data_IF_654581616180
#
_entry.id   IF_654581616180
#
_cell.length_a   1.000
_cell.length_b   1.000
_cell.length_c   1.000
_cell.angle_alpha   90.00
_cell.angle_beta   90.00
_cell.angle_gamma   90.00
#
_symmetry.space_group_name_H-M   'P 1'
#
loop_
_entity.id
_entity.type
_entity.pdbx_description
1 polymer ?
2 non-polymer ?
3 non-polymer ?
4 non-polymer ?
5 non-polymer ?
6 water ?
#
# COMPACT_ATOMS: atom_id res chain seq x y z
N UNK A 2 14.36 6.39 15.41
CA UNK A 2 14.69 7.67 14.72
C UNK A 2 13.63 7.91 13.51
N UNK A 3 14.10 7.91 12.28
CA UNK A 3 13.31 8.25 11.14
C UNK A 3 12.35 7.19 10.68
N UNK A 4 11.34 7.63 9.96
CA UNK A 4 10.34 6.73 9.40
C UNK A 4 9.56 7.34 8.28
N UNK A 5 8.92 6.46 7.52
CA UNK A 5 8.03 6.81 6.41
C UNK A 5 6.66 6.25 6.67
N UNK A 6 5.66 7.14 6.71
CA UNK A 6 4.31 6.71 6.89
C UNK A 6 3.59 7.08 5.63
N UNK A 7 2.82 6.16 5.07
CA UNK A 7 2.14 6.40 3.81
C UNK A 7 0.65 6.22 3.98
N UNK A 8 -0.09 7.19 3.42
CA UNK A 8 -1.53 7.17 3.45
C UNK A 8 -1.95 7.16 2.00
N UNK A 9 -2.64 6.12 1.62
CA UNK A 9 -3.12 5.97 0.25
C UNK A 9 -4.59 5.75 0.26
N UNK A 10 -5.17 5.60 -0.93
CA UNK A 10 -6.64 5.45 -1.11
C UNK A 10 -7.06 6.33 -2.24
N UNK A 11 -8.32 6.21 -2.69
CA UNK A 11 -8.83 6.99 -3.76
C UNK A 11 -9.16 8.41 -3.33
N UNK A 12 -9.63 9.19 -4.26
CA UNK A 12 -9.97 10.52 -3.96
C UNK A 12 -11.18 10.50 -3.01
N UNK A 13 -11.37 11.61 -2.31
CA UNK A 13 -12.53 11.78 -1.38
C UNK A 13 -12.52 10.93 -0.15
N UNK A 14 -11.39 10.31 0.14
CA UNK A 14 -11.19 9.44 1.27
C UNK A 14 -10.61 10.17 2.52
N UNK A 15 -10.19 11.40 2.35
CA UNK A 15 -9.72 12.28 3.43
C UNK A 15 -8.27 12.10 3.75
N UNK A 16 -7.51 11.75 2.75
CA UNK A 16 -6.13 11.50 2.97
C UNK A 16 -5.38 12.70 3.46
N UNK A 17 -5.64 13.87 2.88
CA UNK A 17 -4.97 15.07 3.34
C UNK A 17 -5.38 15.44 4.79
N UNK A 18 -6.66 15.30 5.11
CA UNK A 18 -7.13 15.54 6.47
C UNK A 18 -6.38 14.62 7.46
N UNK A 19 -6.13 13.37 7.05
CA UNK A 19 -5.41 12.45 7.95
C UNK A 19 -3.99 12.88 8.08
N UNK A 20 -3.40 13.31 7.00
CA UNK A 20 -2.08 13.86 7.09
C UNK A 20 -1.97 15.01 8.08
N UNK A 21 -2.89 15.97 7.97
CA UNK A 21 -2.88 17.15 8.80
C UNK A 21 -3.25 16.79 10.28
N UNK A 22 -4.11 15.80 10.44
CA UNK A 22 -4.30 15.24 11.82
C UNK A 22 -2.99 14.79 12.39
N UNK A 23 -2.19 14.07 11.61
CA UNK A 23 -0.92 13.60 12.17
C UNK A 23 0.05 14.70 12.40
N UNK A 24 0.07 15.67 11.51
CA UNK A 24 0.97 16.79 11.75
C UNK A 24 0.56 17.49 13.05
N UNK A 25 -0.71 17.75 13.25
CA UNK A 25 -1.11 18.49 14.44
C UNK A 25 -0.69 17.81 15.73
N UNK A 26 -0.76 16.46 15.78
CA UNK A 26 -0.34 15.72 16.95
C UNK A 26 1.09 16.08 17.28
N UNK A 27 1.95 16.08 16.27
CA UNK A 27 3.36 16.41 16.44
C UNK A 27 3.55 17.80 16.86
N UNK A 28 2.78 18.71 16.29
CA UNK A 28 2.88 20.12 16.71
C UNK A 28 2.53 20.30 18.21
N UNK A 29 1.57 19.58 18.74
CA UNK A 29 1.31 19.74 20.15
C UNK A 29 2.52 19.36 21.01
N UNK A 30 3.36 18.51 20.50
CA UNK A 30 4.50 18.18 21.23
C UNK A 30 5.67 19.04 20.80
N UNK A 31 5.41 20.18 20.19
CA UNK A 31 6.40 21.22 19.86
C UNK A 31 7.40 20.83 18.81
N UNK A 32 7.06 19.81 18.04
CA UNK A 32 7.92 19.37 16.98
C UNK A 32 7.77 20.30 15.79
N UNK A 33 8.86 20.55 15.05
CA UNK A 33 8.86 21.34 13.84
C UNK A 33 8.39 20.50 12.66
N UNK A 34 7.40 21.01 11.96
CA UNK A 34 6.74 20.33 10.89
C UNK A 34 6.75 21.17 9.66
N UNK A 35 7.09 20.55 8.55
CA UNK A 35 7.10 21.20 7.25
C UNK A 35 6.18 20.53 6.30
N UNK A 36 5.29 21.28 5.69
CA UNK A 36 4.37 20.68 4.72
C UNK A 36 4.76 21.10 3.30
N UNK A 37 4.99 20.14 2.46
CA UNK A 37 5.32 20.30 1.03
C UNK A 37 4.15 19.92 0.16
N UNK A 38 3.61 20.90 -0.59
CA UNK A 38 2.51 20.73 -1.47
C UNK A 38 3.00 20.81 -2.93
N UNK A 39 2.19 20.35 -3.84
CA UNK A 39 2.51 20.46 -5.26
C UNK A 39 2.01 21.77 -5.84
N UNK A 40 2.83 22.45 -6.62
CA UNK A 40 2.54 23.85 -7.06
C UNK A 40 1.38 23.95 -7.96
N UNK A 41 1.32 23.02 -8.94
CA UNK A 41 0.07 22.77 -9.74
C UNK A 41 -1.32 22.41 -9.08
N UNK A 42 -1.32 21.88 -7.84
CA UNK A 42 -2.51 21.45 -7.02
C UNK A 42 -3.26 22.67 -6.43
N UNK A 43 -4.54 22.85 -6.80
CA UNK A 43 -5.37 24.02 -6.42
C UNK A 43 -6.68 23.56 -5.69
N UNK A 44 -6.68 23.52 -4.35
CA UNK A 44 -7.80 22.93 -3.57
C UNK A 44 -7.69 23.24 -2.05
N UNK A 53 -11.12 25.80 4.26
CA UNK A 53 -9.90 26.19 4.99
C UNK A 53 -8.67 25.28 4.64
N UNK A 54 -7.60 25.90 4.11
CA UNK A 54 -6.29 25.23 3.91
C UNK A 54 -5.66 25.01 5.32
N UNK A 55 -5.74 23.76 5.80
CA UNK A 55 -5.19 23.35 7.11
C UNK A 55 -3.63 23.40 7.11
N UNK A 56 -3.10 23.22 5.90
CA UNK A 56 -1.68 23.15 5.60
C UNK A 56 -0.93 24.49 5.80
N UNK A 57 -1.66 25.61 5.88
CA UNK A 57 -1.10 26.92 6.36
C UNK A 57 -0.84 27.09 7.94
N UNK A 58 -1.22 26.09 8.77
CA UNK A 58 -0.96 26.07 10.22
C UNK A 58 0.51 25.67 10.63
N UNK A 59 1.39 25.35 9.67
CA UNK A 59 2.81 25.28 9.97
C UNK A 59 3.66 25.77 8.80
N UNK A 60 4.98 25.73 8.94
CA UNK A 60 5.86 26.02 7.78
C UNK A 60 5.50 25.17 6.56
N UNK A 61 5.45 25.79 5.42
CA UNK A 61 5.05 25.08 4.22
C UNK A 61 5.56 25.70 2.96
N UNK A 62 5.50 24.95 1.88
CA UNK A 62 6.07 25.35 0.61
C UNK A 62 5.34 24.58 -0.51
N UNK A 63 5.24 25.22 -1.66
CA UNK A 63 4.68 24.68 -2.91
C UNK A 63 5.77 24.51 -3.93
N UNK A 64 6.00 23.30 -4.37
CA UNK A 64 7.06 23.08 -5.33
C UNK A 64 6.54 22.10 -6.42
N UNK A 65 7.30 21.93 -7.52
CA UNK A 65 6.98 21.00 -8.66
C UNK A 65 7.83 19.83 -8.60
N UNK A 66 8.97 19.95 -7.97
CA UNK A 66 9.56 18.68 -7.52
C UNK A 66 10.32 18.91 -6.26
N UNK A 67 10.72 17.83 -5.68
CA UNK A 67 11.29 17.86 -4.38
C UNK A 67 12.68 18.36 -4.31
N UNK A 68 13.33 18.35 -5.45
CA UNK A 68 14.66 18.89 -5.58
C UNK A 68 14.59 20.36 -5.20
N UNK A 69 13.55 21.07 -5.61
CA UNK A 69 13.47 22.53 -5.30
C UNK A 69 13.27 23.01 -3.84
N UNK A 70 13.11 22.08 -2.95
CA UNK A 70 13.04 22.36 -1.52
C UNK A 70 14.45 22.61 -1.08
N UNK A 71 15.40 22.07 -1.83
CA UNK A 71 16.80 22.16 -1.41
C UNK A 71 17.01 21.38 -0.15
N UNK A 72 17.74 21.98 0.78
CA UNK A 72 18.04 21.39 2.08
C UNK A 72 17.19 21.99 3.23
N UNK A 73 16.14 22.73 2.88
CA UNK A 73 15.26 23.39 3.90
C UNK A 73 14.60 22.37 4.84
N UNK A 74 14.32 21.20 4.29
CA UNK A 74 13.72 20.10 5.04
C UNK A 74 14.54 19.63 6.20
N UNK A 75 15.84 19.90 6.18
CA UNK A 75 16.65 19.42 7.29
C UNK A 75 16.42 20.12 8.57
N UNK A 76 15.76 21.28 8.52
CA UNK A 76 15.43 22.03 9.69
C UNK A 76 14.21 21.58 10.46
N UNK A 77 13.68 20.42 10.15
CA UNK A 77 12.43 19.99 10.72
C UNK A 77 12.53 18.56 11.27
N UNK A 78 11.73 18.29 12.29
CA UNK A 78 11.51 16.97 12.82
C UNK A 78 10.59 16.13 11.92
N UNK A 79 9.62 16.77 11.29
CA UNK A 79 8.54 16.09 10.58
C UNK A 79 8.33 16.76 9.28
N UNK A 80 8.25 15.96 8.24
CA UNK A 80 8.07 16.41 6.87
C UNK A 80 6.82 15.72 6.36
N UNK A 81 5.89 16.49 5.82
CA UNK A 81 4.68 15.97 5.24
C UNK A 81 4.59 16.34 3.80
N UNK A 82 4.26 15.38 2.95
CA UNK A 82 4.21 15.59 1.54
C UNK A 82 2.81 15.24 1.11
N UNK A 83 2.11 16.21 0.56
CA UNK A 83 0.77 16.04 0.12
C UNK A 83 0.71 15.84 -1.41
N UNK A 84 -0.18 14.98 -1.89
CA UNK A 84 -0.37 14.67 -3.32
C UNK A 84 0.94 14.05 -3.90
N UNK A 85 1.46 13.05 -3.21
CA UNK A 85 2.77 12.52 -3.48
C UNK A 85 2.92 11.97 -4.90
N UNK A 86 1.81 11.54 -5.47
CA UNK A 86 1.84 11.01 -6.79
C UNK A 86 2.26 11.99 -7.88
N UNK A 87 2.18 13.29 -7.60
CA UNK A 87 2.63 14.30 -8.51
C UNK A 87 4.14 14.49 -8.60
N UNK A 88 4.89 13.99 -7.63
CA UNK A 88 6.28 14.29 -7.53
C UNK A 88 7.05 13.15 -8.13
N UNK A 89 7.89 13.46 -9.13
CA UNK A 89 8.65 12.38 -9.83
C UNK A 89 9.75 11.72 -8.99
N UNK A 90 10.25 12.38 -7.95
CA UNK A 90 11.35 11.84 -7.20
C UNK A 90 10.98 11.54 -5.74
N UNK A 91 9.72 11.33 -5.47
CA UNK A 91 9.27 11.25 -4.11
C UNK A 91 9.83 10.13 -3.28
N UNK A 92 9.97 8.97 -3.86
CA UNK A 92 10.54 7.85 -3.07
C UNK A 92 11.93 8.06 -2.52
N UNK A 93 12.78 8.61 -3.38
CA UNK A 93 14.13 8.81 -3.00
C UNK A 93 14.19 9.91 -1.92
N UNK A 94 13.38 10.97 -2.10
CA UNK A 94 13.34 12.10 -1.15
C UNK A 94 12.95 11.60 0.22
N UNK A 95 11.90 10.83 0.26
CA UNK A 95 11.45 10.26 1.51
C UNK A 95 12.50 9.40 2.19
N UNK A 96 13.17 8.56 1.41
CA UNK A 96 14.17 7.67 1.98
C UNK A 96 15.38 8.48 2.53
N UNK A 97 15.83 9.49 1.79
CA UNK A 97 16.90 10.35 2.23
C UNK A 97 16.55 11.03 3.55
N UNK A 98 15.31 11.50 3.62
CA UNK A 98 14.91 12.24 4.79
C UNK A 98 14.74 11.30 5.93
N UNK A 99 14.06 10.19 5.71
CA UNK A 99 13.93 9.20 6.82
C UNK A 99 15.31 8.68 7.26
N UNK A 100 16.25 8.52 6.33
CA UNK A 100 17.64 8.12 6.76
C UNK A 100 18.33 9.17 7.58
N UNK A 101 18.03 10.47 7.38
CA UNK A 101 18.50 11.53 8.29
C UNK A 101 17.77 11.71 9.62
N UNK A 102 16.80 10.86 9.94
CA UNK A 102 16.10 10.93 11.19
C UNK A 102 14.71 11.59 11.19
N UNK A 103 14.18 11.94 10.04
CA UNK A 103 12.90 12.60 9.99
C UNK A 103 11.75 11.63 10.00
N UNK A 104 10.65 12.09 10.57
CA UNK A 104 9.37 11.42 10.43
C UNK A 104 8.80 12.02 9.15
N UNK A 105 8.61 11.20 8.13
CA UNK A 105 8.09 11.61 6.86
C UNK A 105 6.71 11.02 6.63
N UNK A 106 5.75 11.85 6.26
CA UNK A 106 4.36 11.40 6.20
C UNK A 106 3.90 11.78 4.82
N UNK A 107 3.35 10.83 4.05
CA UNK A 107 3.01 11.12 2.68
C UNK A 107 1.61 10.70 2.45
N UNK A 108 0.84 11.59 1.77
CA UNK A 108 -0.46 11.20 1.23
C UNK A 108 -0.37 11.18 -0.25
N UNK A 109 -1.00 10.19 -0.86
CA UNK A 109 -0.93 9.97 -2.27
C UNK A 109 -1.97 9.07 -2.74
N UNK A 110 -2.38 9.25 -4.03
CA UNK A 110 -3.13 8.19 -4.73
C UNK A 110 -2.17 7.01 -4.99
N UNK A 111 -2.63 5.82 -4.74
CA UNK A 111 -1.93 4.60 -5.10
C UNK A 111 -2.26 4.22 -6.56
N UNK A 112 -3.48 4.49 -6.99
CA UNK A 112 -4.02 4.19 -8.33
C UNK A 112 -4.53 5.41 -9.08
N UNK A 113 -4.37 5.40 -10.40
CA UNK A 113 -4.90 6.48 -11.24
C UNK A 113 -6.32 6.10 -11.60
N UNK A 114 -6.93 6.90 -12.46
CA UNK A 114 -8.32 6.68 -12.90
C UNK A 114 -8.57 5.42 -13.69
N UNK A 115 -7.50 4.78 -14.12
CA UNK A 115 -7.60 3.47 -14.82
C UNK A 115 -7.27 2.30 -13.92
N UNK A 116 -7.16 2.54 -12.61
CA UNK A 116 -6.79 1.56 -11.61
C UNK A 116 -5.37 1.05 -11.79
N UNK A 117 -4.55 1.85 -12.45
CA UNK A 117 -3.15 1.51 -12.65
C UNK A 117 -2.28 2.27 -11.66
N UNK A 118 -1.31 1.59 -11.08
CA UNK A 118 -0.54 2.20 -10.05
C UNK A 118 0.40 3.31 -10.46
N UNK A 119 0.59 4.26 -9.54
CA UNK A 119 1.65 5.22 -9.60
C UNK A 119 2.88 4.52 -9.04
N UNK A 120 3.85 4.37 -9.93
CA UNK A 120 5.02 3.53 -9.71
C UNK A 120 5.86 4.05 -8.54
N UNK A 121 5.96 5.35 -8.45
CA UNK A 121 6.73 5.99 -7.40
C UNK A 121 6.06 5.69 -5.99
N UNK A 122 4.74 5.54 -5.96
CA UNK A 122 4.03 5.31 -4.71
C UNK A 122 4.16 3.81 -4.36
N UNK A 123 4.17 2.99 -5.37
CA UNK A 123 4.65 1.60 -5.22
C UNK A 123 5.98 1.45 -4.57
N UNK A 124 6.97 2.19 -5.06
CA UNK A 124 8.23 2.18 -4.32
C UNK A 124 8.06 2.58 -2.87
N UNK A 125 7.20 3.60 -2.61
CA UNK A 125 7.02 4.05 -1.19
C UNK A 125 6.42 2.98 -0.30
N UNK A 126 5.45 2.23 -0.84
CA UNK A 126 4.86 1.17 -0.08
C UNK A 126 5.98 0.29 0.48
N UNK A 127 6.94 -0.03 -0.37
CA UNK A 127 8.00 -1.03 0.01
C UNK A 127 8.95 -0.42 0.94
N UNK A 128 9.05 0.91 0.93
CA UNK A 128 9.98 1.62 1.87
C UNK A 128 9.38 2.13 3.16
N UNK A 129 8.07 1.97 3.29
CA UNK A 129 7.33 2.57 4.38
C UNK A 129 7.27 1.71 5.61
N UNK A 130 7.33 2.37 6.77
CA UNK A 130 7.11 1.71 8.03
C UNK A 130 5.65 1.45 8.25
N UNK A 131 4.79 2.26 7.66
CA UNK A 131 3.36 2.15 7.91
C UNK A 131 2.64 2.49 6.64
N UNK A 132 1.59 1.76 6.33
CA UNK A 132 0.83 2.05 5.11
C UNK A 132 -0.61 1.84 5.52
N UNK A 133 -1.42 2.86 5.32
CA UNK A 133 -2.86 2.79 5.52
C UNK A 133 -3.50 3.11 4.22
N UNK A 134 -4.50 2.36 3.87
CA UNK A 134 -5.26 2.69 2.67
C UNK A 134 -6.65 3.12 3.12
N UNK A 135 -7.02 4.38 2.92
CA UNK A 135 -8.38 4.81 3.36
C UNK A 135 -9.34 4.58 2.21
N UNK A 136 -10.59 4.51 2.56
CA UNK A 136 -11.67 4.37 1.62
C UNK A 136 -12.48 5.66 1.58
N UNK A 137 -13.29 5.77 0.57
CA UNK A 137 -14.24 6.79 0.38
C UNK A 137 -15.60 6.12 0.44
N UNK A 138 -16.68 6.90 0.25
CA UNK A 138 -18.01 6.27 0.08
C UNK A 138 -18.38 6.36 -1.37
N UNK A 139 -18.95 5.29 -1.95
CA UNK A 139 -19.29 5.29 -3.39
C UNK A 139 -20.22 6.45 -3.73
N UNK A 140 -19.73 7.30 -4.64
CA UNK A 140 -20.46 8.46 -5.05
C UNK A 140 -21.47 8.13 -6.14
N UNK A 141 -21.53 6.88 -6.60
CA UNK A 141 -22.51 6.49 -7.65
C UNK A 141 -23.73 5.83 -6.99
N UNK A 142 -23.49 4.78 -6.22
CA UNK A 142 -24.56 4.05 -5.55
C UNK A 142 -24.84 4.52 -4.12
N UNK A 143 -23.90 5.22 -3.45
CA UNK A 143 -24.10 5.68 -2.08
C UNK A 143 -24.33 4.57 -1.06
N UNK A 144 -24.03 3.32 -1.37
CA UNK A 144 -24.25 2.21 -0.43
C UNK A 144 -23.09 1.36 -0.04
N UNK A 145 -21.87 1.68 -0.47
CA UNK A 145 -20.72 0.78 -0.27
C UNK A 145 -19.49 1.64 -0.09
N UNK A 146 -18.48 1.10 0.58
CA UNK A 146 -17.13 1.64 0.54
C UNK A 146 -16.57 1.68 -0.90
N UNK A 147 -15.87 2.76 -1.18
CA UNK A 147 -15.27 3.05 -2.45
C UNK A 147 -13.76 3.03 -2.31
N UNK A 148 -13.12 2.29 -3.21
CA UNK A 148 -11.67 2.15 -3.25
C UNK A 148 -11.04 2.67 -4.55
N UNK A 149 -11.87 3.12 -5.49
CA UNK A 149 -11.42 3.55 -6.82
C UNK A 149 -11.87 4.96 -7.13
N UNK A 150 -11.09 5.65 -7.95
CA UNK A 150 -11.44 6.95 -8.47
C UNK A 150 -11.80 6.83 -9.96
N UNK A 151 -12.97 7.34 -10.31
CA UNK A 151 -13.53 7.36 -11.63
C UNK A 151 -13.42 8.75 -12.17
N UNK A 152 -12.85 8.91 -13.37
CA UNK A 152 -12.78 10.26 -14.00
C UNK A 152 -14.07 10.50 -14.80
N UNK A 153 -14.80 11.57 -14.53
CA UNK A 153 -16.09 11.84 -15.14
C UNK A 153 -16.02 12.77 -16.36
N UNK A 154 -14.85 13.29 -16.68
CA UNK A 154 -14.66 14.03 -17.93
C UNK A 154 -13.75 13.24 -18.90
N UNK A 155 -13.92 13.49 -20.20
CA UNK A 155 -13.14 12.84 -21.28
C UNK A 155 -11.78 13.52 -21.25
N UNK A 156 -10.76 12.72 -21.09
CA UNK A 156 -9.34 13.20 -21.13
C UNK A 156 -8.56 11.96 -20.90
N UNK A 157 -7.43 11.87 -21.61
CA UNK A 157 -6.56 10.70 -21.52
C UNK A 157 -5.24 11.14 -20.99
N UNK A 158 -5.11 12.43 -20.62
CA UNK A 158 -3.97 12.88 -19.84
C UNK A 158 -4.04 12.13 -18.45
N UNK A 159 -2.93 11.53 -18.04
CA UNK A 159 -2.88 10.79 -16.81
C UNK A 159 -3.00 11.78 -15.64
N UNK A 160 -2.21 12.84 -15.69
CA UNK A 160 -2.31 13.90 -14.79
C UNK A 160 -3.31 14.90 -15.32
N UNK A 161 -4.34 15.15 -14.53
CA UNK A 161 -5.38 16.17 -14.79
C UNK A 161 -5.92 16.63 -13.43
N UNK A 162 -5.49 17.82 -13.02
CA UNK A 162 -5.78 18.39 -11.74
C UNK A 162 -7.21 18.84 -11.61
N UNK A 163 -7.87 18.40 -10.54
CA UNK A 163 -9.30 18.65 -10.35
C UNK A 163 -9.90 17.97 -9.12
N UNK A 164 -11.17 18.25 -8.88
CA UNK A 164 -11.91 17.81 -7.76
C UNK A 164 -13.15 17.08 -8.20
N UNK A 165 -14.24 17.29 -7.45
CA UNK A 165 -15.50 16.62 -7.74
C UNK A 165 -16.16 17.03 -9.07
N UNK A 166 -15.68 18.13 -9.68
CA UNK A 166 -16.04 18.59 -11.05
C UNK A 166 -15.49 17.68 -12.15
N UNK A 167 -14.49 16.85 -11.83
CA UNK A 167 -13.84 15.91 -12.74
C UNK A 167 -13.68 14.49 -12.30
N UNK A 168 -13.93 14.20 -11.03
CA UNK A 168 -13.72 12.82 -10.52
C UNK A 168 -14.77 12.42 -9.51
N UNK A 169 -14.92 11.13 -9.33
CA UNK A 169 -15.70 10.60 -8.25
C UNK A 169 -15.13 9.29 -7.75
N UNK A 170 -15.33 8.99 -6.49
CA UNK A 170 -14.77 7.77 -5.94
C UNK A 170 -15.90 6.77 -6.03
N UNK A 171 -15.58 5.52 -6.36
CA UNK A 171 -16.59 4.48 -6.54
C UNK A 171 -16.14 3.14 -6.04
N UNK A 172 -17.14 2.32 -5.75
CA UNK A 172 -16.97 0.94 -5.37
C UNK A 172 -16.62 0.11 -6.64
N UNK A 173 -16.23 -1.14 -6.41
CA UNK A 173 -15.71 -2.00 -7.48
C UNK A 173 -16.72 -2.20 -8.64
N UNK A 174 -17.96 -2.53 -8.31
CA UNK A 174 -19.03 -2.76 -9.33
C UNK A 174 -19.50 -1.50 -10.00
N UNK A 175 -19.70 -0.39 -9.27
CA UNK A 175 -19.96 0.88 -9.94
C UNK A 175 -18.84 1.28 -10.89
N UNK A 176 -17.58 1.02 -10.53
CA UNK A 176 -16.50 1.31 -11.51
C UNK A 176 -16.70 0.47 -12.82
N UNK A 177 -17.00 -0.82 -12.71
CA UNK A 177 -17.29 -1.65 -13.93
C UNK A 177 -18.47 -1.10 -14.75
N UNK A 178 -19.62 -0.99 -14.07
CA UNK A 178 -20.87 -0.44 -14.66
C UNK A 178 -20.62 0.87 -15.41
N UNK A 179 -19.95 1.82 -14.77
CA UNK A 179 -19.69 3.08 -15.44
C UNK A 179 -18.65 3.00 -16.62
N UNK A 180 -17.70 2.04 -16.57
CA UNK A 180 -16.64 1.92 -17.60
C UNK A 180 -17.40 1.43 -18.87
N UNK A 181 -18.24 0.39 -18.74
CA UNK A 181 -19.16 -0.09 -19.80
C UNK A 181 -20.31 0.94 -20.01
N UNK A 182 -19.98 2.16 -20.48
CA UNK A 182 -20.94 3.31 -20.75
C UNK A 182 -20.29 4.75 -20.65
N UNK B 2 -20.97 -7.05 -3.34
CA UNK B 2 -20.55 -8.38 -3.88
C UNK B 2 -19.07 -8.69 -3.37
N UNK B 3 -18.11 -8.80 -4.28
CA UNK B 3 -16.75 -9.24 -3.99
C UNK B 3 -15.77 -8.18 -3.51
N UNK B 4 -14.58 -8.61 -3.09
CA UNK B 4 -13.54 -7.71 -2.61
C UNK B 4 -12.20 -8.38 -2.53
N UNK B 5 -11.17 -7.55 -2.43
CA UNK B 5 -9.80 -7.94 -2.30
C UNK B 5 -9.22 -7.30 -1.08
N UNK B 6 -8.72 -8.12 -0.17
CA UNK B 6 -8.05 -7.64 1.02
C UNK B 6 -6.62 -8.09 0.94
N UNK B 7 -5.68 -7.22 1.22
CA UNK B 7 -4.29 -7.50 1.08
C UNK B 7 -3.59 -7.26 2.39
N UNK B 8 -2.75 -8.24 2.76
CA UNK B 8 -1.97 -8.21 3.95
C UNK B 8 -0.51 -8.27 3.51
N UNK B 9 0.24 -7.22 3.81
CA UNK B 9 1.61 -7.09 3.42
C UNK B 9 2.43 -6.80 4.62
N UNK B 10 3.71 -6.62 4.43
CA UNK B 10 4.69 -6.49 5.56
C UNK B 10 5.85 -7.46 5.36
N UNK B 11 6.90 -7.32 6.16
CA UNK B 11 8.12 -8.10 5.99
C UNK B 11 7.90 -9.53 6.58
N UNK B 12 8.96 -10.30 6.59
CA UNK B 12 8.88 -11.66 7.09
C UNK B 12 8.75 -11.55 8.60
N UNK B 13 8.21 -12.60 9.19
CA UNK B 13 8.14 -12.72 10.66
C UNK B 13 7.11 -11.75 11.31
N UNK B 14 6.17 -11.23 10.52
CA UNK B 14 5.15 -10.26 10.94
C UNK B 14 3.83 -10.90 11.21
N UNK B 15 3.74 -12.19 10.87
CA UNK B 15 2.53 -12.95 11.08
C UNK B 15 1.46 -12.80 10.01
N UNK B 16 1.90 -12.52 8.78
CA UNK B 16 0.90 -12.30 7.75
C UNK B 16 0.01 -13.48 7.53
N UNK B 17 0.58 -14.68 7.55
CA UNK B 17 -0.23 -15.88 7.26
C UNK B 17 -1.20 -16.17 8.41
N UNK B 18 -0.75 -15.97 9.65
CA UNK B 18 -1.61 -16.09 10.80
C UNK B 18 -2.82 -15.15 10.66
N UNK B 19 -2.58 -13.92 10.18
CA UNK B 19 -3.68 -12.96 10.02
C UNK B 19 -4.58 -13.42 8.89
N UNK B 20 -4.01 -13.90 7.80
CA UNK B 20 -4.86 -14.47 6.73
C UNK B 20 -5.79 -15.57 7.25
N UNK B 21 -5.24 -16.44 8.07
CA UNK B 21 -6.03 -17.59 8.59
C UNK B 21 -7.01 -17.08 9.62
N UNK B 22 -6.60 -16.12 10.45
CA UNK B 22 -7.58 -15.52 11.37
C UNK B 22 -8.81 -15.12 10.60
N UNK B 23 -8.60 -14.55 9.44
CA UNK B 23 -9.74 -14.03 8.69
C UNK B 23 -10.51 -15.13 8.07
N UNK B 24 -9.81 -16.14 7.59
CA UNK B 24 -10.52 -17.29 7.03
C UNK B 24 -11.37 -17.96 8.11
N UNK B 25 -10.80 -18.18 9.29
CA UNK B 25 -11.55 -18.80 10.37
C UNK B 25 -12.86 -18.04 10.68
N UNK B 26 -12.84 -16.70 10.66
CA UNK B 26 -14.02 -15.90 10.97
C UNK B 26 -15.15 -16.24 10.02
N UNK B 27 -14.80 -16.31 8.74
CA UNK B 27 -15.73 -16.70 7.71
C UNK B 27 -16.25 -18.13 7.85
N UNK B 28 -15.37 -19.06 8.16
CA UNK B 28 -15.82 -20.42 8.43
C UNK B 28 -16.85 -20.51 9.53
N UNK B 29 -16.69 -19.77 10.63
CA UNK B 29 -17.71 -19.82 11.68
C UNK B 29 -19.07 -19.38 11.18
N UNK B 30 -19.15 -18.59 10.15
CA UNK B 30 -20.42 -18.24 9.60
C UNK B 30 -20.82 -19.13 8.45
N UNK B 31 -20.20 -20.31 8.33
CA UNK B 31 -20.62 -21.31 7.32
C UNK B 31 -20.32 -20.86 5.92
N UNK B 32 -19.25 -20.12 5.74
CA UNK B 32 -18.83 -19.75 4.40
C UNK B 32 -17.77 -20.68 3.94
N UNK B 33 -17.79 -21.02 2.68
CA UNK B 33 -16.79 -21.94 2.09
C UNK B 33 -15.55 -21.16 1.75
N UNK B 34 -14.39 -21.74 2.09
CA UNK B 34 -13.12 -21.12 1.98
C UNK B 34 -12.15 -22.04 1.27
N UNK B 35 -11.46 -21.49 0.28
CA UNK B 35 -10.51 -22.20 -0.49
C UNK B 35 -9.15 -21.57 -0.25
N UNK B 36 -8.19 -22.32 0.27
CA UNK B 36 -6.89 -21.81 0.55
C UNK B 36 -5.88 -22.33 -0.44
N UNK B 37 -5.20 -21.41 -1.12
CA UNK B 37 -4.21 -21.67 -2.13
C UNK B 37 -2.82 -21.33 -1.58
N UNK B 38 -1.96 -22.35 -1.39
CA UNK B 38 -0.56 -22.24 -0.91
C UNK B 38 0.34 -22.33 -2.15
N UNK B 39 1.54 -21.79 -2.05
CA UNK B 39 2.53 -21.94 -3.10
C UNK B 39 3.32 -23.23 -2.83
N UNK B 40 3.76 -23.89 -3.90
CA UNK B 40 4.94 -24.75 -3.79
C UNK B 40 5.54 -24.98 -5.15
N UNK B 41 6.88 -24.80 -5.21
CA UNK B 41 7.76 -25.05 -6.37
C UNK B 41 8.30 -26.45 -6.37
N UNK B 58 -17.64 -26.55 3.51
CA UNK B 58 -16.92 -25.52 4.30
C UNK B 58 -15.43 -25.16 3.78
N UNK B 59 -14.59 -26.15 3.46
CA UNK B 59 -13.10 -25.95 3.36
C UNK B 59 -12.45 -26.75 2.24
N UNK B 60 -11.27 -26.30 1.79
CA UNK B 60 -10.42 -26.97 0.81
C UNK B 60 -9.06 -26.26 0.70
N UNK B 61 -7.99 -27.04 0.60
CA UNK B 61 -6.62 -26.59 0.53
C UNK B 61 -5.98 -27.05 -0.71
N UNK B 62 -4.88 -26.42 -1.09
CA UNK B 62 -4.23 -26.74 -2.36
C UNK B 62 -2.85 -26.12 -2.31
N UNK B 63 -1.85 -26.87 -2.76
CA UNK B 63 -0.53 -26.31 -3.09
C UNK B 63 -0.35 -26.25 -4.60
N UNK B 64 0.03 -25.11 -5.16
CA UNK B 64 0.16 -24.92 -6.58
C UNK B 64 1.33 -23.96 -6.88
N UNK B 65 1.72 -23.80 -8.15
CA UNK B 65 2.79 -22.88 -8.56
C UNK B 65 2.39 -21.82 -9.59
N UNK B 66 1.30 -22.02 -10.33
CA UNK B 66 0.69 -20.93 -11.16
C UNK B 66 -0.77 -20.90 -10.65
N UNK B 67 -1.41 -19.74 -10.62
CA UNK B 67 -2.85 -19.70 -10.28
C UNK B 67 -3.70 -20.25 -11.42
N UNK B 68 -3.09 -20.31 -12.61
CA UNK B 68 -3.70 -20.96 -13.75
C UNK B 68 -4.05 -22.45 -13.40
N UNK B 69 -3.18 -23.13 -12.68
CA UNK B 69 -3.39 -24.55 -12.30
C UNK B 69 -4.53 -24.87 -11.29
N UNK B 70 -5.21 -23.87 -10.77
CA UNK B 70 -6.39 -24.05 -9.92
C UNK B 70 -7.59 -24.30 -10.83
N UNK B 71 -7.47 -23.85 -12.08
CA UNK B 71 -8.55 -23.96 -13.02
C UNK B 71 -9.70 -23.13 -12.51
N UNK B 72 -10.90 -23.68 -12.62
CA UNK B 72 -12.14 -23.04 -12.19
C UNK B 72 -12.65 -23.61 -10.86
N UNK B 73 -11.84 -24.38 -10.15
CA UNK B 73 -12.22 -24.93 -8.83
C UNK B 73 -12.66 -23.84 -7.79
N UNK B 74 -11.96 -22.70 -7.83
CA UNK B 74 -12.22 -21.56 -6.96
C UNK B 74 -13.65 -21.05 -7.03
N UNK B 75 -14.34 -21.33 -8.13
CA UNK B 75 -15.69 -20.80 -8.27
C UNK B 75 -16.70 -21.46 -7.33
N UNK B 76 -16.35 -22.60 -6.72
CA UNK B 76 -17.28 -23.28 -5.81
C UNK B 76 -17.29 -22.67 -4.37
N UNK B 77 -16.53 -21.59 -4.13
CA UNK B 77 -16.26 -21.04 -2.78
C UNK B 77 -16.68 -19.58 -2.62
N UNK B 78 -17.07 -19.22 -1.40
CA UNK B 78 -17.37 -17.84 -1.03
C UNK B 78 -16.10 -16.98 -0.83
N UNK B 79 -15.04 -17.61 -0.30
CA UNK B 79 -13.83 -16.95 0.15
C UNK B 79 -12.62 -17.68 -0.40
N UNK B 80 -11.71 -16.93 -0.99
CA UNK B 80 -10.48 -17.46 -1.57
C UNK B 80 -9.33 -16.78 -0.88
N UNK B 81 -8.38 -17.55 -0.38
CA UNK B 81 -7.24 -17.02 0.30
C UNK B 81 -6.01 -17.48 -0.41
N UNK B 82 -5.07 -16.57 -0.65
CA UNK B 82 -3.82 -16.84 -1.34
C UNK B 82 -2.67 -16.47 -0.45
N UNK B 83 -1.82 -17.41 -0.16
CA UNK B 83 -0.68 -17.21 0.73
C UNK B 83 0.56 -17.06 -0.11
N UNK B 84 1.53 -16.29 0.37
CA UNK B 84 2.80 -16.07 -0.34
C UNK B 84 2.56 -15.53 -1.75
N UNK B 85 1.73 -14.51 -1.84
CA UNK B 85 1.23 -14.03 -3.12
C UNK B 85 2.31 -13.54 -4.05
N UNK B 86 3.41 -13.09 -3.47
CA UNK B 86 4.51 -12.62 -4.31
C UNK B 86 5.16 -13.70 -5.19
N UNK B 87 4.94 -14.98 -4.88
CA UNK B 87 5.48 -16.08 -5.68
C UNK B 87 4.64 -16.41 -6.90
N UNK B 88 3.44 -15.87 -7.01
CA UNK B 88 2.58 -16.17 -8.11
C UNK B 88 2.66 -15.08 -9.17
N UNK B 89 3.02 -15.46 -10.40
CA UNK B 89 3.21 -14.46 -11.44
C UNK B 89 1.91 -13.85 -11.95
N UNK B 90 0.75 -14.50 -11.80
CA UNK B 90 -0.48 -13.86 -12.37
C UNK B 90 -1.46 -13.40 -11.25
N UNK B 91 -0.94 -13.15 -10.04
CA UNK B 91 -1.85 -13.02 -8.86
C UNK B 91 -2.83 -11.86 -8.91
N UNK B 92 -2.40 -10.74 -9.47
CA UNK B 92 -3.32 -9.59 -9.54
C UNK B 92 -4.57 -9.82 -10.42
N UNK B 93 -4.36 -10.41 -11.60
CA UNK B 93 -5.45 -10.69 -12.54
C UNK B 93 -6.38 -11.78 -11.95
N UNK B 94 -5.80 -12.78 -11.27
CA UNK B 94 -6.58 -13.80 -10.60
C UNK B 94 -7.51 -13.17 -9.56
N UNK B 95 -6.92 -12.34 -8.69
CA UNK B 95 -7.70 -11.75 -7.64
C UNK B 95 -8.80 -10.86 -8.15
N UNK B 96 -8.50 -10.09 -9.20
CA UNK B 96 -9.52 -9.23 -9.83
C UNK B 96 -10.68 -10.05 -10.43
N UNK B 97 -10.34 -11.13 -11.13
CA UNK B 97 -11.34 -12.00 -11.73
C UNK B 97 -12.24 -12.59 -10.66
N UNK B 98 -11.64 -13.07 -9.59
CA UNK B 98 -12.43 -13.70 -8.53
C UNK B 98 -13.26 -12.71 -7.79
N UNK B 99 -12.69 -11.55 -7.49
CA UNK B 99 -13.50 -10.49 -6.86
C UNK B 99 -14.61 -10.02 -7.78
N UNK B 100 -14.36 -9.91 -9.09
CA UNK B 100 -15.44 -9.53 -10.01
C UNK B 100 -16.56 -10.57 -10.06
N UNK B 101 -16.26 -11.85 -9.84
CA UNK B 101 -17.29 -12.91 -9.69
C UNK B 101 -17.93 -13.02 -8.31
N UNK B 102 -17.68 -12.10 -7.41
CA UNK B 102 -18.39 -12.07 -6.13
C UNK B 102 -17.68 -12.70 -4.95
N UNK B 103 -16.44 -13.14 -5.12
CA UNK B 103 -15.69 -13.71 -4.02
C UNK B 103 -15.03 -12.68 -3.11
N UNK B 104 -14.89 -13.06 -1.86
CA UNK B 104 -14.01 -12.37 -0.95
C UNK B 104 -12.67 -13.02 -1.19
N UNK B 105 -11.71 -12.23 -1.67
CA UNK B 105 -10.36 -12.66 -1.87
C UNK B 105 -9.40 -12.04 -0.82
N UNK B 106 -8.52 -12.83 -0.20
CA UNK B 106 -7.68 -12.35 0.87
C UNK B 106 -6.32 -12.82 0.55
N UNK B 107 -5.34 -11.93 0.48
CA UNK B 107 -4.01 -12.31 0.00
C UNK B 107 -2.99 -11.85 1.00
N UNK B 108 -2.07 -12.73 1.36
CA UNK B 108 -0.86 -12.35 2.11
C UNK B 108 0.35 -12.43 1.20
N UNK B 109 1.21 -11.43 1.27
CA UNK B 109 2.31 -11.30 0.41
C UNK B 109 3.33 -10.37 1.01
N UNK B 110 4.61 -10.58 0.65
CA UNK B 110 5.65 -9.58 0.80
C UNK B 110 5.41 -8.48 -0.22
N UNK B 111 5.54 -7.24 0.23
CA UNK B 111 5.44 -6.07 -0.64
C UNK B 111 6.79 -5.75 -1.20
N UNK B 112 7.81 -5.91 -0.37
CA UNK B 112 9.22 -5.66 -0.67
C UNK B 112 10.09 -6.97 -0.63
N UNK B 113 11.06 -7.03 -1.53
CA UNK B 113 12.11 -8.07 -1.51
C UNK B 113 13.23 -7.62 -0.61
N UNK B 114 14.25 -8.45 -0.50
CA UNK B 114 15.36 -8.23 0.43
C UNK B 114 16.16 -6.97 0.10
N UNK B 115 15.97 -6.44 -1.11
CA UNK B 115 16.61 -5.16 -1.50
C UNK B 115 15.69 -3.96 -1.30
N UNK B 116 14.54 -4.14 -0.63
CA UNK B 116 13.51 -3.12 -0.40
C UNK B 116 12.90 -2.66 -1.69
N UNK B 117 12.91 -3.54 -2.68
CA UNK B 117 12.32 -3.25 -3.94
C UNK B 117 11.03 -4.00 -4.06
N UNK B 118 10.03 -3.38 -4.67
CA UNK B 118 8.78 -4.00 -4.70
C UNK B 118 8.54 -5.15 -5.67
N UNK B 119 7.70 -6.07 -5.26
CA UNK B 119 7.09 -7.03 -6.12
C UNK B 119 5.98 -6.41 -6.91
N UNK B 120 6.22 -6.32 -8.20
CA UNK B 120 5.44 -5.51 -9.13
C UNK B 120 3.97 -6.01 -9.15
N UNK B 121 3.80 -7.29 -9.00
CA UNK B 121 2.45 -7.87 -9.01
C UNK B 121 1.68 -7.47 -7.69
N UNK B 122 2.41 -7.26 -6.60
CA UNK B 122 1.77 -6.93 -5.32
C UNK B 122 1.40 -5.39 -5.31
N UNK B 123 2.24 -4.59 -5.90
CA UNK B 123 1.88 -3.24 -6.37
C UNK B 123 0.56 -3.20 -7.07
N UNK B 124 0.37 -4.02 -8.10
CA UNK B 124 -0.89 -4.02 -8.77
C UNK B 124 -2.01 -4.35 -7.82
N UNK B 125 -1.78 -5.30 -6.92
CA UNK B 125 -2.81 -5.61 -5.96
C UNK B 125 -3.18 -4.45 -5.03
N UNK B 126 -2.18 -3.68 -4.62
CA UNK B 126 -2.42 -2.56 -3.73
C UNK B 126 -3.46 -1.67 -4.38
N UNK B 127 -3.30 -1.43 -5.68
CA UNK B 127 -4.15 -0.51 -6.43
C UNK B 127 -5.50 -1.08 -6.67
N UNK B 128 -5.61 -2.38 -6.60
CA UNK B 128 -6.91 -3.05 -6.79
C UNK B 128 -7.63 -3.47 -5.55
N UNK B 129 -6.94 -3.34 -4.41
CA UNK B 129 -7.48 -3.84 -3.13
C UNK B 129 -8.49 -2.85 -2.45
N UNK B 130 -9.46 -3.43 -1.75
CA UNK B 130 -10.38 -2.69 -0.95
C UNK B 130 -9.72 -2.34 0.35
N UNK B 131 -8.80 -3.17 0.81
CA UNK B 131 -8.14 -2.93 2.10
C UNK B 131 -6.72 -3.42 1.99
N UNK B 132 -5.83 -2.72 2.66
CA UNK B 132 -4.45 -3.03 2.64
C UNK B 132 -3.99 -2.78 4.05
N UNK B 133 -3.44 -3.80 4.69
CA UNK B 133 -2.80 -3.63 5.95
C UNK B 133 -1.33 -4.05 5.75
N UNK B 134 -0.43 -3.30 6.34
CA UNK B 134 0.92 -3.64 6.40
C UNK B 134 1.26 -3.98 7.82
N UNK B 135 1.58 -5.23 8.11
CA UNK B 135 2.04 -5.60 9.46
C UNK B 135 3.52 -5.38 9.63
N UNK B 136 3.92 -5.20 10.87
CA UNK B 136 5.28 -5.07 11.21
C UNK B 136 5.74 -6.35 11.96
N UNK B 137 7.03 -6.51 12.06
CA UNK B 137 7.65 -7.57 12.80
C UNK B 137 8.37 -6.86 13.91
N UNK B 138 9.20 -7.56 14.67
CA UNK B 138 10.10 -6.93 15.62
C UNK B 138 11.53 -7.08 15.10
N UNK B 139 12.34 -6.05 15.24
CA UNK B 139 13.73 -6.08 14.74
C UNK B 139 14.54 -7.21 15.41
N UNK B 140 15.06 -8.11 14.58
CA UNK B 140 15.81 -9.30 15.03
C UNK B 140 17.27 -8.96 15.24
N UNK B 141 17.70 -7.74 14.92
CA UNK B 141 19.04 -7.31 15.13
C UNK B 141 19.14 -6.59 16.48
N UNK B 142 18.38 -5.52 16.66
CA UNK B 142 18.46 -4.72 17.87
C UNK B 142 17.48 -5.12 18.92
N UNK B 143 16.43 -5.85 18.56
CA UNK B 143 15.36 -6.28 19.52
C UNK B 143 14.59 -5.14 20.19
N UNK B 144 14.74 -3.90 19.74
CA UNK B 144 14.08 -2.72 20.38
C UNK B 144 13.09 -1.92 19.56
N UNK B 145 12.81 -2.31 18.32
CA UNK B 145 12.00 -1.44 17.43
C UNK B 145 11.16 -2.31 16.52
N UNK B 146 10.02 -1.78 16.08
CA UNK B 146 9.24 -2.35 15.01
C UNK B 146 10.16 -2.47 13.74
N UNK B 147 10.01 -3.61 13.07
CA UNK B 147 10.71 -3.92 11.87
C UNK B 147 9.72 -3.93 10.71
N UNK B 148 10.11 -3.25 9.64
CA UNK B 148 9.34 -3.19 8.39
C UNK B 148 10.05 -3.79 7.15
N UNK B 149 11.30 -4.21 7.32
CA UNK B 149 12.16 -4.71 6.26
C UNK B 149 12.68 -6.13 6.51
N UNK B 150 12.95 -6.82 5.44
CA UNK B 150 13.54 -8.17 5.50
C UNK B 150 14.95 -8.07 4.96
N UNK B 151 15.92 -8.49 5.78
CA UNK B 151 17.33 -8.53 5.46
C UNK B 151 17.73 -9.98 5.10
N UNK B 152 18.37 -10.20 3.94
CA UNK B 152 18.87 -11.59 3.55
C UNK B 152 20.29 -11.79 4.05
N UNK B 153 20.45 -12.72 4.97
CA UNK B 153 21.70 -12.90 5.69
C UNK B 153 22.72 -13.82 4.89
N UNK B 154 22.32 -14.39 3.76
CA UNK B 154 23.22 -15.19 2.94
C UNK B 154 23.41 -14.55 1.58
N UNK B 155 24.56 -14.79 0.96
CA UNK B 155 24.85 -14.21 -0.37
C UNK B 155 24.12 -15.04 -1.41
N UNK B 156 23.41 -14.36 -2.24
CA UNK B 156 22.66 -14.91 -3.37
C UNK B 156 22.03 -13.69 -3.99
N UNK B 157 21.90 -13.73 -5.32
CA UNK B 157 21.31 -12.68 -6.11
C UNK B 157 20.16 -13.25 -6.90
N UNK B 158 19.74 -14.45 -6.51
CA UNK B 158 18.42 -14.93 -6.88
C UNK B 158 17.38 -14.15 -6.02
N UNK B 159 16.39 -13.61 -6.71
CA UNK B 159 15.41 -12.81 -6.07
C UNK B 159 14.59 -13.74 -5.24
N UNK B 160 14.12 -14.82 -5.86
CA UNK B 160 13.42 -15.88 -5.16
C UNK B 160 14.40 -16.89 -4.58
N UNK B 161 14.36 -17.04 -3.27
CA UNK B 161 15.21 -17.96 -2.55
C UNK B 161 14.45 -18.33 -1.26
N UNK B 162 13.82 -19.51 -1.29
CA UNK B 162 12.97 -20.01 -0.21
C UNK B 162 13.72 -20.40 1.05
N UNK B 163 13.27 -19.92 2.21
CA UNK B 163 14.03 -20.03 3.46
C UNK B 163 13.41 -19.32 4.66
N UNK B 164 14.05 -19.51 5.80
CA UNK B 164 13.59 -19.08 7.08
C UNK B 164 14.63 -18.25 7.75
N UNK B 165 14.62 -18.27 9.09
CA UNK B 165 15.41 -17.37 9.89
C UNK B 165 16.89 -17.50 9.81
N UNK B 166 17.37 -18.57 9.21
CA UNK B 166 18.84 -18.70 9.05
C UNK B 166 19.29 -18.11 7.75
N UNK B 167 18.36 -17.80 6.84
CA UNK B 167 18.63 -17.04 5.63
C UNK B 167 18.08 -15.57 5.60
N UNK B 168 17.15 -15.25 6.48
CA UNK B 168 16.51 -13.93 6.52
C UNK B 168 16.27 -13.48 7.95
N UNK B 169 16.26 -12.17 8.14
CA UNK B 169 15.79 -11.60 9.37
C UNK B 169 15.02 -10.32 9.12
N UNK B 170 14.03 -10.03 9.95
CA UNK B 170 13.23 -8.83 9.77
C UNK B 170 13.93 -7.78 10.61
N UNK B 171 14.10 -6.59 10.03
CA UNK B 171 14.84 -5.53 10.69
C UNK B 171 14.15 -4.16 10.56
N UNK B 172 14.52 -3.27 11.47
CA UNK B 172 14.12 -1.84 11.48
C UNK B 172 14.93 -1.11 10.45
N UNK B 173 14.55 0.13 10.19
CA UNK B 173 15.18 0.88 9.13
C UNK B 173 16.70 1.01 9.33
N UNK B 174 17.11 1.42 10.53
CA UNK B 174 18.54 1.72 10.78
C UNK B 174 19.40 0.46 10.89
N UNK B 175 18.88 -0.59 11.55
CA UNK B 175 19.57 -1.91 11.46
C UNK B 175 19.71 -2.38 9.99
N UNK B 176 18.72 -2.17 9.14
CA UNK B 176 18.93 -2.51 7.72
C UNK B 176 20.10 -1.75 7.14
N UNK B 177 20.21 -0.43 7.40
CA UNK B 177 21.37 0.35 6.87
C UNK B 177 22.72 -0.18 7.40
N UNK B 178 22.82 -0.22 8.73
CA UNK B 178 23.99 -0.74 9.46
C UNK B 178 24.45 -2.11 8.91
N UNK B 179 23.55 -3.07 8.76
CA UNK B 179 23.92 -4.36 8.21
C UNK B 179 24.24 -4.34 6.70
N UNK B 180 23.76 -3.37 5.92
CA UNK B 180 24.17 -3.18 4.51
C UNK B 180 25.69 -2.88 4.40
N UNK B 181 26.45 -2.79 5.52
CA UNK B 181 27.94 -3.02 5.59
C UNK B 181 28.51 -4.30 6.29
#
# INVERSE_FOLDING_TARGET
>A
AHGRIELIIGPMFAGKTTELMRRVQRHKHAQRSCYIIKYTGDTRYSEGAITSHDQRALTANVSVSNLHDVGDEWRKYDVIAVDEGQFFPDVAAFCSKAADSGKVVIVSALDADYLQEPFEEICLLVSRADSVVKLSAVCMECHNRKASFTYRTVKSDERKLVGGSDMYMSVCRSCYETKRNM
>B
AHGRIELIIGPMFAGKTTELMRRVQRHKHAQRSCYIIKYTGDTRYSEGAITSHDQRALTANVSVSNLHDVGDEWRKYDVIAVDEGQFFPDVAAFCSKAADSGKVVIVSALDADYLQEPFEEICLLVSRADSVVKLSAVCMECHNRKASFTYRTVKSDERKLVGGSDMYMSVCRSCYETKRNM
#
